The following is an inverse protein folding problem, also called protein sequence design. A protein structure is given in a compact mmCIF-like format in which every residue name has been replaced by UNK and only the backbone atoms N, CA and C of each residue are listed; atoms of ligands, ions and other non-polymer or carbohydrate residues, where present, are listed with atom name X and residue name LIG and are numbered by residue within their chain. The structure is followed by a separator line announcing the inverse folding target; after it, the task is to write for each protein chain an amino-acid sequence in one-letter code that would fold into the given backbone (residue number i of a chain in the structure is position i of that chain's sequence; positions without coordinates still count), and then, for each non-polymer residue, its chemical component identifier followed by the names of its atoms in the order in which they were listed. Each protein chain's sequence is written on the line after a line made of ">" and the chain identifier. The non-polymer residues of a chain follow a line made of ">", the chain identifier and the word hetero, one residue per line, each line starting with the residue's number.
data_IF_663521081373
#
_entry.id   IF_663521081373
#
_cell.length_a   1.000
_cell.length_b   1.000
_cell.length_c   1.000
_cell.angle_alpha   90.00
_cell.angle_beta   90.00
_cell.angle_gamma   90.00
#
_symmetry.space_group_name_H-M   'P 1'
#
loop_
_entity.id
_entity.type
_entity.pdbx_description
1 polymer ?
#
# COMPACT_ATOMS: atom_id res chain seq x y z
N UNK A 1 -4.59 -3.81 18.18
CA UNK A 1 -3.15 -4.10 18.15
C UNK A 1 -2.58 -4.91 17.71
N UNK A 2 -2.34 -4.96 15.77
CA UNK A 2 -1.87 -6.18 15.74
C UNK A 2 -0.45 -6.33 15.91
N UNK A 3 -0.06 -7.54 16.37
CA UNK A 3 1.19 -7.52 17.36
C UNK A 3 1.90 -8.22 16.06
N UNK A 4 3.69 -7.41 16.95
CA UNK A 4 4.63 -7.53 16.08
C UNK A 4 4.91 -8.66 15.11
N UNK A 5 4.21 -10.23 15.43
CA UNK A 5 4.00 -11.14 14.27
C UNK A 5 3.35 -11.10 12.98
N UNK A 6 2.38 -10.37 13.86
CA UNK A 6 1.22 -10.41 12.57
C UNK A 6 1.29 -9.15 11.17
N UNK A 7 2.18 -8.68 11.48
CA UNK A 7 2.59 -7.56 10.94
C UNK A 7 3.60 -7.94 9.30
N UNK A 8 4.26 -8.91 10.21
CA UNK A 8 5.27 -9.26 9.76
C UNK A 8 5.14 -10.00 8.57
N UNK A 9 4.26 -11.15 9.13
CA UNK A 9 3.17 -12.36 8.27
C UNK A 9 2.62 -11.57 7.82
N UNK A 10 2.00 -10.57 7.62
CA UNK A 10 1.22 -9.69 6.39
C UNK A 10 1.74 -9.03 5.29
N UNK A 11 2.93 -8.86 5.65
CA UNK A 11 4.21 -8.41 4.92
C UNK A 11 4.82 -9.65 4.09
N UNK A 12 5.51 -10.59 4.95
CA UNK A 12 5.54 -11.82 3.97
C UNK A 12 4.43 -12.21 2.69
N UNK A 13 3.32 -12.29 3.13
CA UNK A 13 2.08 -12.22 2.65
C UNK A 13 2.51 -11.64 1.17
N UNK A 14 1.96 -10.28 1.28
CA UNK A 14 1.88 -9.32 0.65
C UNK A 14 3.13 -9.31 -0.27
N UNK A 15 4.01 -8.81 0.06
CA UNK A 15 5.49 -8.80 -0.56
C UNK A 15 5.67 -9.05 -1.84
N UNK A 16 5.79 -10.57 -2.41
CA UNK A 16 5.69 -11.26 -3.51
C UNK A 16 4.82 -10.81 -4.14
N UNK A 17 4.19 -10.53 -4.39
CA UNK A 17 2.54 -9.63 -5.08
C UNK A 17 2.63 -8.19 -5.17
N UNK A 18 3.56 -7.76 -4.47
CA UNK A 18 3.89 -6.65 -4.49
C UNK A 18 5.38 -5.95 -5.26
N UNK A 19 5.90 -6.62 -5.19
CA UNK A 19 7.60 -6.31 -5.46
C UNK A 19 7.47 -6.49 -7.05
N UNK A 20 7.73 -5.99 -8.30
CA UNK A 20 7.64 -5.66 -9.71
C UNK A 20 6.44 -5.77 -9.82
N UNK A 21 5.50 -5.31 -8.95
CA UNK A 21 3.62 -4.85 -9.32
C UNK A 21 3.36 -3.37 -9.99
N UNK A 22 3.04 -3.08 -11.07
CA UNK A 22 2.98 -1.57 -11.33
C UNK A 22 1.50 -1.66 -10.49
N UNK A 23 1.36 -0.40 -9.77
CA UNK A 23 0.15 0.30 -9.14
C UNK A 23 -0.43 1.45 -10.56
N UNK A 24 -1.14 0.88 -10.98
CA UNK A 24 -2.02 1.57 -12.06
C UNK A 24 -2.71 2.99 -11.76
N UNK A 25 -3.22 3.01 -10.26
CA UNK A 25 -3.79 3.90 -10.14
C UNK A 25 -4.58 3.94 -8.46
N UNK A 26 -4.49 4.60 -7.78
CA UNK A 26 -5.25 4.64 -6.30
C UNK A 26 -6.20 4.96 -6.24
N UNK A 27 -7.19 4.83 -5.22
CA UNK A 27 -8.29 4.69 -5.20
C UNK A 27 -8.65 5.29 -3.70
N UNK A 28 -8.58 6.32 -3.40
CA UNK A 28 -9.01 6.74 -2.05
C UNK A 28 -10.75 6.87 -1.78
N UNK A 29 -10.98 6.07 -1.18
CA UNK A 29 -12.60 6.21 -0.82
C UNK A 29 -12.83 6.94 0.50
N UNK A 30 -11.89 6.76 1.23
CA UNK A 30 -12.05 7.78 2.48
C UNK A 30 -11.00 8.74 2.84
N UNK A 31 -10.44 9.92 2.28
CA UNK A 31 -9.49 10.85 2.68
C UNK A 31 -9.03 11.13 3.84
N UNK A 32 -10.13 10.79 5.19
CA UNK A 32 -10.40 11.47 5.99
C UNK A 32 -9.28 10.67 7.22
N UNK A 33 -8.32 10.14 7.08
CA UNK A 33 -7.45 9.42 8.11
C UNK A 33 -6.95 10.47 9.06
N UNK A 34 -6.32 10.05 10.01
CA UNK A 34 -5.65 10.71 11.23
C UNK A 34 -4.87 11.69 10.42
N UNK A 35 -4.13 11.73 9.17
CA UNK A 35 -3.33 11.93 8.24
C UNK A 35 -4.07 12.65 7.27
N UNK A 36 -4.30 13.51 6.48
CA UNK A 36 -5.07 13.84 4.84
C UNK A 36 -4.01 12.99 4.35
N UNK A 37 -4.68 12.13 3.25
CA UNK A 37 -3.93 11.20 1.62
C UNK A 37 -3.31 12.52 1.11
N UNK A 38 -1.92 12.55 0.80
CA UNK A 38 -1.79 13.10 0.23
C UNK A 38 -1.87 13.35 -1.85
N UNK A 39 -1.84 14.64 -2.33
CA UNK A 39 -2.75 14.49 -3.51
C UNK A 39 -1.51 13.70 -4.66
N UNK A 40 -0.11 13.58 -4.01
CA UNK A 40 0.71 12.40 -4.69
C UNK A 40 -0.10 11.32 -5.15
N UNK A 41 -0.79 10.76 -4.05
CA UNK A 41 -1.69 9.39 -4.32
C UNK A 41 -2.49 9.54 -4.75
N UNK A 42 -3.35 10.56 -5.23
CA UNK A 42 -4.20 10.48 -5.77
C UNK A 42 -3.39 11.24 -7.24
N UNK A 43 -2.89 11.56 -7.40
CA UNK A 43 -2.24 11.26 -9.01
C UNK A 43 -1.12 10.39 -9.86
N UNK A 44 -0.98 9.06 -8.02
CA UNK A 44 -0.06 7.97 -8.70
C UNK A 44 -0.61 7.26 -9.52
N UNK A 45 -0.15 6.98 -10.68
CA UNK A 45 -0.11 5.92 -11.97
C UNK A 45 0.80 5.75 -12.26
N UNK A 46 0.91 4.39 -12.57
CA UNK A 46 1.56 3.61 -13.18
C UNK A 46 3.33 3.56 -12.87
N UNK A 47 3.30 3.25 -11.51
CA UNK A 47 4.17 3.62 -10.79
C UNK A 47 4.57 1.71 -10.09
N UNK A 48 5.87 1.67 -10.15
CA UNK A 48 6.16 0.53 -10.39
C UNK A 48 6.94 0.36 -8.59
N UNK A 49 6.22 -1.01 -7.78
CA UNK A 49 6.49 -1.02 -6.34
C UNK A 49 7.97 -1.87 -6.81
N UNK A 50 9.26 -0.99 -5.46
CA UNK A 50 10.15 -1.79 -6.07
C UNK A 50 10.99 -2.84 -4.76
N UNK A 51 10.01 -1.88 -3.27
CA UNK A 51 10.53 -3.26 -2.69
C UNK A 51 8.84 -2.50 -1.11
N UNK A 52 8.96 -3.62 -0.42
CA UNK A 52 7.95 -3.67 0.27
C UNK A 52 8.58 -3.75 2.17
N UNK A 53 9.04 -2.81 2.66
CA UNK A 53 9.57 -2.44 4.23
C UNK A 53 8.37 -2.55 4.97
N UNK A 54 8.95 -2.55 6.30
CA UNK A 54 7.97 -2.52 7.61
C UNK A 54 8.46 -2.12 8.51
N UNK A 55 8.44 -0.90 9.28
CA UNK A 55 8.65 -0.25 9.81
C UNK A 55 7.92 -0.05 11.42
N UNK A 56 7.70 -0.74 12.35
CA UNK A 56 7.00 -0.76 13.59
C UNK A 56 5.66 -1.58 12.93
N UNK A 57 4.32 -0.02 13.12
CA UNK A 57 2.81 -0.30 12.81
C UNK A 57 3.27 -0.04 11.22
N UNK A 58 3.96 0.03 10.71
CA UNK A 58 3.82 1.13 9.31
C UNK A 58 4.28 0.13 8.27
N UNK A 59 3.76 0.08 7.01
CA UNK A 59 4.28 -0.59 5.68
C UNK A 59 5.00 0.23 5.06
N UNK A 60 6.27 0.08 4.30
CA UNK A 60 6.63 1.72 3.43
C UNK A 60 6.58 0.26 1.73
N UNK A 61 6.15 1.13 0.61
CA UNK A 61 6.09 0.56 -0.46
C UNK A 61 7.17 1.52 -0.97
N UNK A 62 8.24 1.43 -1.16
CA UNK A 62 9.27 1.88 -1.95
C UNK A 62 8.84 1.92 -3.51
N UNK A 63 8.89 3.33 -4.56
CA UNK A 63 8.71 3.79 -5.31
C UNK A 63 9.55 4.72 -6.14
N UNK A 64 9.94 4.17 -7.34
CA UNK A 64 11.10 5.50 -8.27
C UNK A 64 11.09 6.75 -8.02
N UNK A 65 9.57 7.45 -7.41
CA UNK A 65 9.72 8.53 -7.18
C UNK A 65 9.04 9.05 -5.64
N UNK A 66 9.20 8.05 -4.87
CA UNK A 66 9.42 8.46 -3.37
C UNK A 66 8.40 7.26 -2.82
N UNK A 67 8.05 7.32 -1.34
CA UNK A 67 7.56 5.90 -0.37
C UNK A 67 6.00 6.55 0.01
N UNK A 68 5.37 5.07 -0.59
CA UNK A 68 4.25 5.18 0.51
C UNK A 68 4.07 4.54 1.80
N UNK A 69 3.72 5.29 2.50
CA UNK A 69 3.48 5.01 3.87
C UNK A 69 2.26 4.40 4.71
N UNK A 70 1.56 3.43 4.86
CA UNK A 70 0.68 2.71 4.93
C UNK A 70 0.56 2.27 6.31
N UNK A 71 -0.35 2.98 7.35
CA UNK A 71 -0.51 2.45 9.00
C UNK A 71 -1.00 1.14 8.87
N UNK A 72 -0.61 0.19 9.11
CA UNK A 72 -1.54 -0.96 9.81
C UNK A 72 -2.44 -0.71 11.02
N UNK A 73 -3.34 0.31 11.24
CA UNK A 73 -3.64 0.45 12.10
C UNK A 73 -5.48 -0.51 12.36
N UNK A 74 -5.93 -1.50 13.12
CA UNK A 74 -7.29 -1.57 13.26
C UNK A 74 -8.27 -0.38 13.46
N UNK A 75 -9.07 -0.80 12.75
CA UNK A 75 -10.33 1.20 12.37
C UNK A 75 -9.53 2.02 12.09
N UNK A 76 -8.38 2.20 11.25
CA UNK A 76 -8.42 3.82 10.83
C UNK A 76 -7.68 3.49 9.04
N UNK A 77 -7.11 2.64 8.17
CA UNK A 77 -6.57 2.24 6.83
C UNK A 77 -7.04 0.96 6.18
N UNK A 78 -7.96 0.31 6.32
CA UNK A 78 -8.06 -0.48 5.42
C UNK A 78 -7.22 -0.32 4.20
N UNK A 79 -6.05 -0.57 3.78
CA UNK A 79 -6.15 -0.54 2.54
C UNK A 79 -5.68 -1.98 1.93
N UNK A 80 -6.24 -2.42 0.95
CA UNK A 80 -7.09 -3.48 0.07
C UNK A 80 -6.23 -3.29 -1.40
N UNK A 81 -5.33 -4.45 -1.50
CA UNK A 81 -4.84 -4.60 -3.10
C UNK A 81 -5.92 -5.90 -3.68
N UNK A 82 -6.49 -5.27 -5.16
CA UNK A 82 -6.82 -5.61 -5.28
C UNK A 82 -6.18 -6.18 -7.33
N UNK A 83 -5.80 -7.15 -7.53
CA UNK A 83 -4.78 -7.44 -8.81
C UNK A 83 -5.78 -7.84 -9.95
N UNK A 84 -6.26 -7.26 -10.86
CA UNK A 84 -6.76 -7.58 -12.53
C UNK A 84 -5.53 -8.34 -13.18
N UNK A 85 -5.75 -9.65 -13.81
CA UNK A 85 -5.19 -10.57 -14.67
C UNK A 85 -5.76 -10.28 -16.37
N UNK A 86 -4.66 -9.76 -16.93
CA UNK A 86 -3.65 -10.86 -17.23
C UNK A 86 -2.29 -10.08 -16.93
N UNK A 87 -2.17 -8.82 -16.39
CA UNK A 87 -0.66 -8.21 -16.12
C UNK A 87 -0.51 -7.80 -14.70
N UNK A 88 0.78 -7.65 -14.09
CA UNK A 88 0.85 -7.35 -13.23
C UNK A 88 0.61 -6.49 -12.34
N UNK A 89 -0.76 -5.75 -13.08
CA UNK A 89 -1.20 -4.20 -12.47
C UNK A 89 -1.58 -4.68 -11.70
N UNK A 90 -1.78 -3.56 -10.64
CA UNK A 90 -2.81 -3.20 -9.48
C UNK A 90 -3.24 -2.11 -9.26
N UNK A 91 -4.81 -1.98 -8.39
CA UNK A 91 -5.32 -1.09 -7.97
C UNK A 91 -5.27 -0.99 -6.58
N UNK A 92 -4.36 0.01 -5.95
CA UNK A 92 -4.85 0.12 -4.34
C UNK A 92 -5.53 0.97 -4.65
N UNK A 93 -7.00 0.13 -2.92
CA UNK A 93 -7.79 0.89 -1.86
C UNK A 93 -7.56 1.02 -0.91
N UNK A 94 -7.69 2.65 -0.84
CA UNK A 94 -7.62 3.19 0.85
C UNK A 94 -9.14 3.38 1.31
N UNK A 95 -9.38 2.67 2.33
CA UNK A 95 -10.86 2.76 3.01
C UNK A 95 -10.83 3.73 4.44
#
# INVERSE_FOLDING_TARGET
>A
MPELPEVETSRRGIEPHLVGATILHAVVRNGRLRWPVSEEIYRLSDQPVLSVQRRAKYLLLELPEGWIIIHLGCLAACASFQKNFPLKSMTMWIW
#
